data_IF_952174539639
#
_entry.id   IF_952174539639
#
_cell.length_a   1.000
_cell.length_b   1.000
_cell.length_c   1.000
_cell.angle_alpha   90.00
_cell.angle_beta   90.00
_cell.angle_gamma   90.00
#
_symmetry.space_group_name_H-M   'P 1'
#
loop_
_entity.id
_entity.type
_entity.pdbx_description
1 polymer ?
#
# COMPACT_ATOMS: atom_id res chain seq x y z
N UNK A 1 -28.74 57.31 -30.27
CA UNK A 1 -28.92 56.89 -28.53
C UNK A 1 -26.87 55.50 -28.70
N UNK A 2 -26.37 56.27 -28.02
CA UNK A 2 -25.31 55.89 -28.15
C UNK A 2 -24.93 55.01 -27.24
N UNK A 3 -24.36 53.25 -27.52
CA UNK A 3 -24.16 52.41 -26.71
C UNK A 3 -22.65 52.60 -26.86
N UNK A 4 -21.75 52.67 -25.79
CA UNK A 4 -20.32 52.31 -25.31
C UNK A 4 -20.58 50.96 -24.58
N UNK A 5 -19.86 50.19 -25.08
CA UNK A 5 -19.50 49.12 -24.84
C UNK A 5 -18.16 49.20 -23.96
N UNK A 6 -18.29 48.56 -22.95
CA UNK A 6 -16.66 48.82 -21.72
C UNK A 6 -16.07 47.66 -22.25
N UNK A 7 -15.03 48.31 -22.60
CA UNK A 7 -13.65 46.57 -22.96
C UNK A 7 -12.97 46.71 -21.33
N UNK A 8 -13.06 45.70 -20.92
CA UNK A 8 -12.27 44.96 -19.48
C UNK A 8 -11.22 44.75 -20.12
N UNK A 9 -9.52 45.49 -19.68
CA UNK A 9 -8.26 44.66 -19.82
C UNK A 9 -8.41 43.36 -19.18
N UNK A 10 -7.77 42.51 -20.23
CA UNK A 10 -7.27 41.82 -20.11
C UNK A 10 -5.41 41.66 -19.28
N UNK A 11 -5.55 41.27 -18.40
CA UNK A 11 -3.51 41.28 -17.80
C UNK A 11 -3.41 39.51 -18.14
N UNK A 12 -2.82 39.35 -18.78
CA UNK A 12 -1.75 38.33 -18.71
C UNK A 12 -0.87 38.19 -18.18
N UNK A 13 -1.23 37.49 -17.12
CA UNK A 13 0.18 37.22 -15.59
C UNK A 13 0.87 35.87 -16.31
N UNK A 14 2.23 36.40 -17.60
CA UNK A 14 2.96 35.53 -17.92
C UNK A 14 3.42 35.18 -16.22
N UNK A 15 3.01 33.76 -16.09
CA UNK A 15 4.18 33.54 -14.82
C UNK A 15 5.62 32.93 -15.56
N UNK A 16 6.37 33.42 -15.54
CA UNK A 16 7.84 33.39 -15.61
C UNK A 16 8.58 31.87 -14.45
N UNK A 17 8.16 31.05 -15.34
CA UNK A 17 8.79 30.23 -14.24
C UNK A 17 10.39 30.33 -13.83
N UNK A 18 11.23 30.06 -12.84
CA UNK A 18 12.69 30.39 -12.52
C UNK A 18 13.17 28.94 -13.61
N UNK A 19 13.82 29.26 -14.08
CA UNK A 19 15.12 28.51 -15.09
C UNK A 19 16.12 27.80 -14.09
N UNK A 20 16.21 26.60 -13.80
CA UNK A 20 17.02 25.85 -12.96
C UNK A 20 17.97 26.16 -13.64
N UNK A 21 19.42 26.72 -13.33
CA UNK A 21 20.79 26.69 -13.62
C UNK A 21 21.42 25.25 -14.42
N UNK A 22 21.34 25.70 -15.69
CA UNK A 22 22.17 24.37 -16.25
C UNK A 22 22.98 24.69 -15.92
N UNK A 23 23.97 23.14 -14.95
CA UNK A 23 25.50 23.12 -14.88
C UNK A 23 25.64 22.51 -15.96
N UNK A 24 26.73 23.16 -16.86
CA UNK A 24 27.77 22.92 -17.68
C UNK A 24 28.86 21.89 -16.69
N UNK A 25 28.98 20.40 -16.49
CA UNK A 25 29.97 20.40 -16.51
C UNK A 25 31.63 20.69 -16.79
N UNK A 26 31.79 21.19 -15.86
CA UNK A 26 33.83 21.70 -16.44
C UNK A 26 34.53 20.34 -15.80
N UNK A 27 35.11 19.56 -16.61
CA UNK A 27 36.02 18.45 -16.18
C UNK A 27 36.79 18.69 -15.00
N UNK A 28 36.52 19.69 -14.13
CA UNK A 28 37.99 20.08 -13.21
C UNK A 28 37.56 20.05 -11.85
N UNK A 29 38.22 18.48 -11.45
CA UNK A 29 37.50 17.87 -9.77
C UNK A 29 37.17 19.02 -9.29
N UNK A 30 36.29 19.43 -8.70
CA UNK A 30 36.31 20.29 -7.01
C UNK A 30 36.14 19.39 -6.87
N UNK A 31 37.06 19.66 -5.59
CA UNK A 31 38.03 19.54 -4.67
C UNK A 31 36.98 20.09 -3.16
N UNK A 32 35.32 20.22 -3.34
CA UNK A 32 34.94 20.74 -2.30
C UNK A 32 35.46 19.75 -0.80
N UNK A 33 36.96 20.74 -0.22
CA UNK A 33 36.50 20.34 1.09
C UNK A 33 35.26 19.62 2.11
N UNK A 34 35.04 18.84 1.67
CA UNK A 34 33.33 18.63 2.19
C UNK A 34 33.94 18.32 4.28
N UNK A 35 33.77 19.28 4.73
CA UNK A 35 34.10 19.77 5.69
C UNK A 35 32.45 18.93 6.65
N UNK A 36 32.85 18.06 7.03
CA UNK A 36 31.31 16.65 7.33
C UNK A 36 30.78 18.03 8.78
N UNK A 37 29.56 18.31 8.82
CA UNK A 37 29.05 18.99 9.76
C UNK A 37 29.77 18.12 11.28
N UNK A 38 29.64 18.82 12.30
CA UNK A 38 30.13 18.63 13.34
C UNK A 38 29.07 17.32 14.18
N UNK A 39 29.41 16.33 14.40
CA UNK A 39 28.63 15.17 14.92
C UNK A 39 27.81 15.71 16.00
N UNK A 40 26.66 16.06 16.13
CA UNK A 40 25.62 16.46 17.57
C UNK A 40 24.72 15.10 18.01
N UNK A 41 24.39 15.26 19.08
CA UNK A 41 23.10 14.74 19.77
C UNK A 41 22.05 15.42 19.57
N UNK A 42 20.64 14.80 19.11
CA UNK A 42 19.89 15.41 19.19
C UNK A 42 18.96 14.88 19.90
N UNK A 43 17.22 15.21 20.18
CA UNK A 43 16.40 14.43 21.29
C UNK A 43 16.05 13.61 19.97
N UNK A 44 15.62 12.62 20.42
CA UNK A 44 14.64 11.47 19.44
C UNK A 44 13.43 12.07 18.56
N UNK A 45 12.60 13.16 19.62
CA UNK A 45 11.88 14.03 18.95
C UNK A 45 12.26 14.70 17.75
N UNK A 46 13.30 14.96 17.48
CA UNK A 46 13.97 15.78 15.81
C UNK A 46 14.57 14.87 15.13
N UNK A 47 14.86 13.91 15.65
CA UNK A 47 14.90 12.71 15.05
C UNK A 47 13.75 11.98 14.08
N UNK A 48 12.28 11.87 14.64
CA UNK A 48 11.36 11.55 13.73
C UNK A 48 10.82 12.83 13.07
N UNK A 49 11.22 13.93 13.49
CA UNK A 49 10.50 15.34 12.44
C UNK A 49 11.47 15.57 11.42
N UNK A 50 12.85 15.27 11.52
CA UNK A 50 14.01 15.40 10.30
C UNK A 50 13.18 14.16 9.71
N UNK A 51 12.95 12.87 9.66
CA UNK A 51 12.51 12.13 8.99
C UNK A 51 11.15 12.01 8.61
N UNK A 52 9.86 12.51 8.83
CA UNK A 52 9.20 12.89 8.64
C UNK A 52 9.47 14.33 7.47
N UNK A 53 10.23 15.37 7.82
CA UNK A 53 10.46 16.43 6.96
C UNK A 53 11.00 15.70 5.72
N UNK A 54 11.66 14.80 5.76
CA UNK A 54 12.15 14.49 4.56
C UNK A 54 11.16 13.55 3.67
N UNK A 55 10.78 12.92 4.33
CA UNK A 55 9.81 12.29 3.50
C UNK A 55 8.05 12.84 2.85
N UNK A 56 8.16 14.04 3.42
CA UNK A 56 6.88 15.49 3.45
C UNK A 56 7.30 16.06 1.52
N UNK A 57 8.80 15.86 1.04
CA UNK A 57 9.83 16.81 0.31
C UNK A 57 9.84 15.76 -1.03
N UNK A 58 10.26 14.53 -0.41
CA UNK A 58 10.34 13.72 -1.19
C UNK A 58 8.97 12.16 -1.76
N UNK A 59 8.49 12.30 -1.23
CA UNK A 59 7.19 11.16 -1.21
C UNK A 59 5.84 11.21 -1.52
N UNK A 60 5.18 10.90 -2.32
CA UNK A 60 3.85 10.91 -2.84
C UNK A 60 3.31 10.93 -1.32
N UNK A 61 1.97 11.85 -1.65
CA UNK A 61 0.95 11.67 -0.54
C UNK A 61 0.53 9.79 0.54
N UNK A 62 0.39 9.42 -0.37
CA UNK A 62 -0.07 8.23 0.54
C UNK A 62 1.22 7.67 0.95
N UNK A 63 2.41 7.29 0.34
CA UNK A 63 3.93 6.85 1.16
C UNK A 63 4.17 7.81 2.14
N UNK A 64 3.97 9.62 2.35
CA UNK A 64 3.86 10.10 3.27
C UNK A 64 3.27 9.88 4.43
N UNK A 65 1.55 9.52 4.43
CA UNK A 65 0.92 9.15 5.04
C UNK A 65 1.24 7.62 5.80
N UNK A 66 1.76 6.85 4.71
CA UNK A 66 2.62 5.37 5.50
C UNK A 66 3.52 5.74 6.16
N UNK A 67 4.70 6.62 6.13
CA UNK A 67 5.73 7.21 7.12
C UNK A 67 5.12 7.97 8.18
N UNK A 68 4.39 8.56 8.45
CA UNK A 68 3.62 9.15 9.37
C UNK A 68 2.95 7.92 10.26
N UNK A 69 2.56 7.40 9.81
CA UNK A 69 2.10 5.97 10.63
C UNK A 69 3.29 5.11 11.15
N UNK A 70 4.30 5.01 10.37
CA UNK A 70 5.89 4.23 10.85
C UNK A 70 6.34 5.16 11.87
N UNK A 71 6.22 6.24 12.21
CA UNK A 71 6.65 7.15 12.79
C UNK A 71 5.44 7.21 13.99
N UNK A 72 4.90 7.30 14.32
CA UNK A 72 3.95 6.78 15.47
C UNK A 72 4.12 5.69 15.91
N UNK A 73 4.05 4.32 15.12
CA UNK A 73 4.38 3.01 15.85
C UNK A 73 6.09 3.49 16.58
N UNK A 74 6.59 4.39 16.30
CA UNK A 74 8.05 3.72 16.75
C UNK A 74 8.18 4.97 18.00
N UNK A 75 6.80 5.70 18.55
CA UNK A 75 6.59 5.94 19.46
C UNK A 75 6.03 5.65 20.70
N UNK A 76 5.26 4.08 19.79
CA UNK A 76 4.22 3.09 20.84
C UNK A 76 5.62 2.22 21.11
N UNK A 77 6.99 1.55 20.44
CA UNK A 77 8.28 0.98 20.63
C UNK A 77 8.92 1.80 21.92
N UNK A 78 9.32 3.16 21.92
CA UNK A 78 9.19 3.91 23.01
C UNK A 78 8.93 4.01 24.07
N UNK A 79 7.26 3.90 24.08
CA UNK A 79 6.65 3.72 25.41
C UNK A 79 6.47 2.46 25.99
N UNK A 80 6.54 1.29 25.07
CA UNK A 80 6.55 0.32 25.36
C UNK A 80 8.17 -0.12 26.00
N UNK A 81 8.93 0.65 25.31
CA UNK A 81 10.75 0.91 26.39
C UNK A 81 10.74 1.48 27.24
N UNK A 82 9.81 2.34 28.02
CA UNK A 82 9.87 3.29 28.88
C UNK A 82 10.47 4.32 28.64
N UNK A 83 10.80 4.82 27.27
CA UNK A 83 11.78 5.80 26.74
C UNK A 83 10.69 6.86 26.64
N UNK A 84 11.30 8.28 26.46
CA UNK A 84 10.34 9.15 26.21
C UNK A 84 10.69 9.86 25.18
N UNK A 85 10.64 10.66 24.45
CA UNK A 85 11.14 11.92 23.17
C UNK A 85 11.72 12.32 23.35
N UNK A 86 12.31 13.35 24.75
CA UNK A 86 12.73 14.48 24.67
C UNK A 86 14.11 13.56 25.35
N UNK A 87 14.04 12.68 25.45
CA UNK A 87 15.70 11.66 25.40
C UNK A 87 16.26 11.88 23.99
N UNK A 88 17.34 12.23 24.52
CA UNK A 88 18.82 11.95 23.25
C UNK A 88 18.73 10.74 22.55
N UNK A 89 19.69 10.80 21.48
CA UNK A 89 19.66 9.60 20.45
C UNK A 89 20.47 9.06 21.09
N UNK A 90 21.26 9.08 21.54
CA UNK A 90 22.64 8.29 22.51
C UNK A 90 21.78 7.28 23.28
N UNK A 91 20.51 7.21 23.79
CA UNK A 91 19.48 6.40 23.91
C UNK A 91 19.06 5.37 23.08
N UNK A 92 19.19 5.51 22.14
CA UNK A 92 18.72 4.87 21.31
C UNK A 92 19.81 3.56 20.48
N UNK A 93 21.26 3.94 20.97
CA UNK A 93 22.67 3.36 20.93
C UNK A 93 22.94 2.19 21.75
N UNK A 94 23.91 1.33 21.57
CA UNK A 94 24.41 0.81 22.36
C UNK A 94 23.70 -0.35 23.32
N UNK A 95 24.42 -1.17 23.88
CA UNK A 95 23.49 -2.23 24.74
C UNK A 95 23.10 -1.65 26.06
N UNK A 96 21.69 -2.03 26.10
CA UNK A 96 20.87 -1.48 27.47
C UNK A 96 21.57 -2.17 28.71
N UNK A 97 22.06 -1.54 30.03
CA UNK A 97 22.92 -1.68 30.96
C UNK A 97 22.53 -2.64 31.72
N UNK A 98 20.68 -2.65 32.04
CA UNK A 98 19.59 -3.34 32.43
C UNK A 98 19.61 -5.17 32.14
N UNK A 99 20.00 -4.96 30.74
CA UNK A 99 19.37 -6.13 29.79
C UNK A 99 20.61 -7.24 29.05
N UNK A 100 21.87 -6.44 28.90
CA UNK A 100 22.97 -6.49 28.52
C UNK A 100 22.79 -6.89 26.63
N UNK A 101 21.79 -6.32 26.50
CA UNK A 101 20.74 -6.40 24.91
C UNK A 101 20.93 -4.76 24.23
N UNK A 102 20.67 -4.63 22.69
CA UNK A 102 20.49 -3.94 22.32
C UNK A 102 18.99 -3.55 22.07
N UNK A 103 18.33 -2.17 21.87
CA UNK A 103 16.79 -1.81 22.55
C UNK A 103 15.97 -2.69 21.48
N UNK A 104 16.18 -3.18 20.36
CA UNK A 104 15.59 -3.94 19.53
C UNK A 104 15.75 -5.13 19.55
N UNK A 105 16.85 -5.41 20.07
CA UNK A 105 16.78 -6.91 20.38
C UNK A 105 16.27 -7.08 22.01
N UNK A 106 16.31 -6.21 22.54
CA UNK A 106 15.53 -6.50 23.96
C UNK A 106 13.92 -6.36 23.71
N UNK A 107 13.66 -5.20 22.88
CA UNK A 107 12.22 -5.00 22.62
C UNK A 107 11.57 -6.92 22.58
N UNK A 108 12.19 -7.21 20.94
CA UNK A 108 12.02 -8.08 20.75
C UNK A 108 11.61 -9.62 21.19
N UNK A 109 12.54 -9.69 21.94
CA UNK A 109 12.60 -10.54 23.24
C UNK A 109 11.13 -10.50 24.45
N UNK A 110 10.86 -9.21 24.75
CA UNK A 110 10.02 -9.18 25.40
C UNK A 110 8.33 -8.79 25.06
N UNK A 111 8.41 -8.60 23.63
CA UNK A 111 7.48 -8.35 23.03
C UNK A 111 7.19 -9.10 21.84
N UNK A 112 7.50 -10.41 21.68
CA UNK A 112 7.66 -11.86 20.34
C UNK A 112 5.90 -11.28 19.57
N UNK A 113 4.95 -11.00 20.12
CA UNK A 113 3.95 -10.20 19.44
C UNK A 113 3.57 -9.40 18.90
N UNK A 114 4.80 -8.29 19.19
CA UNK A 114 4.89 -7.08 18.77
C UNK A 114 5.79 -6.88 17.50
N UNK A 115 6.02 -8.18 16.46
CA UNK A 115 7.22 -8.47 15.46
C UNK A 115 6.70 -7.04 14.81
N UNK A 116 5.69 -7.51 14.26
CA UNK A 116 5.17 -6.01 12.97
C UNK A 116 5.65 -4.57 13.37
N UNK A 117 5.18 -4.29 14.63
CA UNK A 117 5.40 -3.21 15.56
C UNK A 117 7.02 -2.74 15.12
N UNK A 118 7.71 -3.73 15.74
CA UNK A 118 9.06 -3.65 15.86
C UNK A 118 9.78 -3.32 14.38
N UNK A 119 9.48 -4.18 13.22
CA UNK A 119 9.61 -3.70 11.96
C UNK A 119 9.24 -2.53 11.04
N UNK A 120 7.67 -1.97 11.60
CA UNK A 120 7.63 -0.57 11.17
C UNK A 120 8.31 0.53 11.29
N UNK A 121 8.94 0.12 12.83
CA UNK A 121 9.97 1.71 13.49
C UNK A 121 11.08 1.43 12.91
N UNK A 122 11.26 0.36 12.74
CA UNK A 122 12.83 -0.01 11.62
C UNK A 122 13.01 1.02 10.44
N UNK A 123 11.60 1.24 10.03
CA UNK A 123 12.47 1.92 8.92
C UNK A 123 12.15 3.62 9.06
N UNK A 124 12.77 4.04 9.86
CA UNK A 124 12.88 4.97 10.39
C UNK A 124 14.94 5.05 10.47
N UNK A 125 14.95 3.92 9.96
CA UNK A 125 16.22 3.40 10.42
C UNK A 125 16.75 2.43 9.41
N UNK A 126 16.36 2.88 8.21
CA UNK A 126 16.44 2.18 6.89
C UNK A 126 17.71 2.82 6.29
N UNK A 127 18.62 2.19 5.47
CA UNK A 127 20.24 2.34 5.13
C UNK A 127 20.06 4.30 4.46
N UNK A 128 19.19 4.48 3.67
CA UNK A 128 19.11 5.90 3.00
C UNK A 128 18.36 6.78 3.98
N UNK A 129 17.49 6.62 5.03
CA UNK A 129 17.44 7.44 6.15
C UNK A 129 18.42 7.31 7.25
N UNK A 130 19.36 6.68 7.34
CA UNK A 130 20.87 6.72 7.90
C UNK A 130 21.48 7.91 7.43
N UNK A 131 21.91 7.50 6.16
CA UNK A 131 22.91 8.09 5.52
C UNK A 131 22.13 9.89 5.20
N UNK A 132 20.92 10.44 5.31
CA UNK A 132 20.07 11.57 5.71
C UNK A 132 20.04 12.02 7.13
N UNK A 133 20.49 10.96 7.91
CA UNK A 133 20.79 11.85 9.45
C UNK A 133 21.96 12.25 9.15
N UNK A 134 23.02 11.62 8.91
CA UNK A 134 24.40 11.69 9.00
C UNK A 134 24.52 13.19 8.49
N UNK A 135 23.79 13.83 7.14
CA UNK A 135 23.63 15.18 6.57
C UNK A 135 23.58 16.04 7.25
N UNK A 136 22.34 15.17 8.13
CA UNK A 136 21.63 16.40 9.30
C UNK A 136 22.69 16.84 10.77
N UNK A 137 24.46 15.53 10.37
CA UNK A 137 25.10 16.22 11.30
C UNK A 137 24.95 14.87 12.79
N UNK A 138 23.75 14.08 12.60
CA UNK A 138 23.22 13.01 13.56
C UNK A 138 24.28 12.06 13.76
N UNK A 139 25.12 11.59 14.87
CA UNK A 139 25.62 10.28 14.84
C UNK A 139 25.27 9.02 14.48
N UNK A 140 25.84 8.61 13.60
CA UNK A 140 24.75 7.30 13.13
C UNK A 140 25.34 6.26 13.72
N UNK A 141 26.27 5.85 14.50
CA UNK A 141 26.32 5.04 16.30
C UNK A 141 25.13 4.73 16.74
N UNK A 142 24.52 5.72 16.96
CA UNK A 142 23.38 5.51 17.97
C UNK A 142 22.31 5.33 17.69
N UNK A 143 21.89 4.78 16.23
CA UNK A 143 20.96 3.72 15.22
C UNK A 143 21.69 2.64 14.25
N UNK A 144 22.61 2.42 14.44
CA UNK A 144 23.54 1.09 14.26
C UNK A 144 22.99 -0.32 14.57
N UNK A 145 22.31 -0.50 15.67
CA UNK A 145 21.93 -1.90 16.13
C UNK A 145 20.62 -1.66 15.83
N UNK A 146 19.72 -0.74 15.14
CA UNK A 146 18.42 -0.37 14.76
C UNK A 146 18.55 -1.00 12.94
N UNK A 147 19.75 -0.89 12.59
CA UNK A 147 19.72 -0.99 11.15
C UNK A 147 20.35 -2.68 11.38
N UNK A 148 21.37 -3.24 12.04
CA UNK A 148 21.71 -4.52 11.94
C UNK A 148 21.12 -5.21 12.13
N UNK A 149 19.76 -5.23 13.39
CA UNK A 149 18.94 -6.16 13.98
C UNK A 149 18.13 -6.74 13.06
N UNK A 150 17.90 -8.26 12.90
CA UNK A 150 16.95 -8.55 11.57
C UNK A 150 16.04 -9.15 12.40
N UNK A 151 15.23 -8.72 12.09
CA UNK A 151 13.59 -9.13 12.37
C UNK A 151 13.11 -10.27 11.95
N UNK A 152 12.50 -11.21 12.95
CA UNK A 152 12.19 -12.78 12.35
C UNK A 152 11.27 -12.59 10.77
N UNK A 153 11.22 -13.04 9.98
CA UNK A 153 9.89 -13.09 8.86
C UNK A 153 8.99 -13.53 9.55
N UNK A 154 7.96 -12.12 9.29
CA UNK A 154 6.54 -12.61 9.66
C UNK A 154 6.12 -13.94 8.94
N UNK A 155 6.15 -14.95 9.63
CA UNK A 155 5.02 -15.91 9.11
C UNK A 155 4.08 -16.10 7.76
N UNK A 156 4.23 -16.61 6.84
CA UNK A 156 2.89 -16.46 5.53
C UNK A 156 1.79 -16.59 6.22
N UNK A 157 0.95 -15.42 6.77
CA UNK A 157 -0.41 -15.38 7.12
C UNK A 157 -1.04 -16.38 6.64
N UNK A 158 -1.33 -16.91 7.66
CA UNK A 158 -2.30 -18.49 7.86
C UNK A 158 -3.68 -18.31 6.82
N UNK A 159 -3.13 -19.32 5.88
CA UNK A 159 -4.76 -19.60 4.47
C UNK A 159 -5.77 -19.53 5.64
N UNK A 160 -6.53 -19.37 4.74
CA UNK A 160 -8.36 -18.78 5.63
C UNK A 160 -8.76 -20.09 5.28
N UNK A 161 -9.63 -21.03 6.46
CA UNK A 161 -9.75 -22.36 6.13
C UNK A 161 -11.07 -22.34 4.67
N UNK A 162 -10.72 -23.43 3.53
CA UNK A 162 -11.75 -23.38 2.68
C UNK A 162 -13.03 -23.16 3.32
N UNK A 163 -13.85 -23.63 4.25
CA UNK A 163 -14.55 -23.41 4.68
C UNK A 163 -15.66 -22.06 4.60
N UNK A 164 -14.61 -21.38 5.15
CA UNK A 164 -14.69 -19.98 5.23
C UNK A 164 -15.41 -19.28 3.67
N UNK A 165 -14.26 -19.51 2.44
CA UNK A 165 -14.71 -19.09 1.45
C UNK A 165 -16.13 -19.77 0.82
N UNK A 166 -16.78 -20.72 1.33
CA UNK A 166 -17.95 -21.89 0.86
C UNK A 166 -19.44 -20.79 1.55
N UNK A 167 -18.71 -20.60 2.87
CA UNK A 167 -19.68 -19.90 3.41
C UNK A 167 -19.80 -18.43 2.99
N UNK A 168 -18.85 -17.32 2.58
CA UNK A 168 -18.87 -15.93 2.09
C UNK A 168 -19.98 -16.27 0.40
N UNK A 169 -19.26 -17.49 -0.47
CA UNK A 169 -20.48 -17.72 -1.49
C UNK A 169 -21.66 -18.03 -1.47
N UNK A 170 -21.80 -19.11 0.06
CA UNK A 170 -23.15 -19.29 -0.08
C UNK A 170 -23.92 -18.14 0.16
N UNK A 171 -23.67 -17.28 1.68
CA UNK A 171 -24.77 -16.04 2.08
C UNK A 171 -24.07 -14.55 0.43
N UNK A 172 -23.41 -14.82 -0.31
CA UNK A 172 -23.27 -14.00 -1.55
C UNK A 172 -24.42 -14.05 -2.07
N UNK A 173 -24.29 -15.68 -2.77
CA UNK A 173 -25.51 -16.34 -3.75
C UNK A 173 -27.02 -16.01 -3.10
N UNK A 174 -27.23 -16.00 -1.69
CA UNK A 174 -28.43 -16.25 -1.06
C UNK A 174 -29.31 -14.52 -1.02
N UNK A 175 -27.99 -13.48 -1.28
CA UNK A 175 -28.56 -12.02 -1.35
C UNK A 175 -28.55 -11.28 -2.44
N UNK A 176 -28.08 -12.07 -3.34
CA UNK A 176 -28.12 -11.58 -4.93
C UNK A 176 -28.76 -10.91 -5.30
N UNK A 177 -30.20 -10.80 -5.16
CA UNK A 177 -31.34 -10.06 -5.96
C UNK A 177 -31.65 -9.13 -4.51
N UNK A 178 -31.76 -9.08 -3.06
CA UNK A 178 -32.50 -8.02 -2.56
C UNK A 178 -31.14 -7.39 -2.39
N UNK A 179 -29.59 -8.05 -2.28
CA UNK A 179 -28.82 -6.28 -2.56
C UNK A 179 -27.79 -6.74 -3.29
N UNK A 180 -27.90 -6.62 -4.54
CA UNK A 180 -26.57 -6.51 -5.68
C UNK A 180 -26.14 -6.11 -5.43
N UNK A 181 -25.22 -4.80 -4.76
CA UNK A 181 -24.42 -4.19 -4.43
C UNK A 181 -23.71 -4.93 -3.62
N UNK A 182 -24.15 -5.63 -2.68
CA UNK A 182 -22.90 -6.69 -2.20
C UNK A 182 -22.69 -7.97 -3.15
N UNK A 183 -23.59 -8.44 -3.59
CA UNK A 183 -23.28 -9.80 -4.77
C UNK A 183 -22.24 -9.00 -5.70
N UNK A 184 -22.12 -7.69 -6.43
CA UNK A 184 -21.40 -7.06 -7.40
C UNK A 184 -20.04 -7.03 -6.57
N UNK A 185 -19.95 -6.50 -5.26
CA UNK A 185 -18.23 -6.56 -4.65
C UNK A 185 -18.09 -7.85 -4.41
N UNK A 186 -18.57 -8.60 -4.53
CA UNK A 186 -18.04 -10.70 -4.53
C UNK A 186 -17.70 -10.32 -5.59
N UNK A 187 -18.48 -10.26 -6.43
CA UNK A 187 -17.64 -10.74 -7.85
C UNK A 187 -16.45 -10.19 -8.08
N UNK A 188 -16.25 -8.57 -7.76
CA UNK A 188 -15.16 -7.83 -8.57
C UNK A 188 -13.99 -8.27 -7.32
N UNK A 189 -14.28 -8.69 -6.46
CA UNK A 189 -13.56 -9.10 -5.23
C UNK A 189 -12.54 -10.68 -5.36
N UNK A 190 -13.68 -11.24 -5.56
CA UNK A 190 -13.45 -13.09 -5.44
C UNK A 190 -13.29 -13.39 -7.07
N UNK A 191 -14.51 -12.53 -7.80
CA UNK A 191 -14.12 -13.19 -9.47
C UNK A 191 -13.07 -12.60 -10.19
N UNK A 192 -12.67 -11.53 -10.16
CA UNK A 192 -11.82 -11.11 -10.64
C UNK A 192 -10.42 -10.61 -9.63
N UNK A 193 -10.74 -10.76 -8.77
CA UNK A 193 -9.21 -10.11 -7.77
C UNK A 193 -9.04 -9.16 -7.69
N UNK A 194 -9.65 -7.92 -7.86
CA UNK A 194 -9.34 -6.45 -7.73
C UNK A 194 -9.29 -6.05 -6.10
N UNK A 195 -7.94 -5.00 -6.21
CA UNK A 195 -8.09 -4.76 -4.87
C UNK A 195 -8.99 -3.74 -4.10
N UNK A 196 -9.47 -3.12 -3.10
CA UNK A 196 -10.19 -2.37 -2.60
C UNK A 196 -10.04 -1.04 -2.81
N UNK A 197 -8.81 -0.06 -3.20
CA UNK A 197 -8.44 0.80 -3.89
C UNK A 197 -9.01 0.42 -5.36
N UNK A 198 -9.08 -0.71 -6.35
CA UNK A 198 -9.44 -0.31 -7.75
C UNK A 198 -10.81 -0.70 -7.71
N UNK A 199 -11.76 -1.32 -7.01
CA UNK A 199 -12.31 -1.51 -6.59
C UNK A 199 -13.34 -0.36 -6.23
N UNK A 200 -12.34 1.17 -5.97
CA UNK A 200 -13.51 2.32 -5.87
C UNK A 200 -13.55 2.84 -7.31
N UNK A 201 -12.80 2.77 -8.22
CA UNK A 201 -12.62 3.37 -9.28
C UNK A 201 -13.35 2.99 -10.84
N UNK A 202 -13.58 2.08 -10.40
CA UNK A 202 -13.94 0.40 -11.63
C UNK A 202 -15.06 1.24 -12.17
N UNK A 203 -15.27 1.24 -13.68
CA UNK A 203 -16.50 1.92 -13.97
C UNK A 203 -16.97 1.24 -15.08
N UNK A 204 -18.00 0.95 -15.67
CA UNK A 204 -18.63 -0.19 -16.66
C UNK A 204 -17.66 0.16 -17.94
N UNK A 205 -16.91 1.16 -18.28
CA UNK A 205 -16.64 1.34 -19.64
C UNK A 205 -14.98 0.75 -19.29
N UNK A 206 -14.44 0.25 -18.13
CA UNK A 206 -13.50 -0.43 -17.98
C UNK A 206 -13.94 -1.67 -18.53
N UNK A 207 -14.59 -2.12 -18.97
CA UNK A 207 -14.75 -3.57 -19.34
C UNK A 207 -15.40 -3.53 -20.72
N UNK A 208 -14.12 -4.22 -21.23
CA UNK A 208 -14.35 -4.36 -22.62
C UNK A 208 -14.11 -5.83 -23.38
N UNK A 209 -14.50 -6.46 -24.34
CA UNK A 209 -13.75 -7.52 -25.14
C UNK A 209 -12.85 -6.85 -26.02
N UNK A 210 -12.10 -7.76 -26.66
CA UNK A 210 -11.24 -7.48 -28.03
C UNK A 210 -11.74 -8.16 -29.20
N UNK A 211 -10.89 -7.80 -30.03
CA UNK A 211 -11.65 -8.63 -31.00
C UNK A 211 -11.74 -10.15 -31.34
N UNK A 212 -10.98 -10.45 -30.80
CA UNK A 212 -10.59 -12.00 -30.27
C UNK A 212 -11.54 -12.51 -29.63
N UNK A 213 -12.19 -11.99 -28.77
CA UNK A 213 -13.31 -12.13 -28.12
C UNK A 213 -12.95 -12.33 -26.50
N UNK A 214 -11.58 -12.05 -26.14
CA UNK A 214 -11.17 -11.78 -25.15
C UNK A 214 -11.45 -11.09 -24.10
N UNK A 215 -12.18 -11.30 -22.74
CA UNK A 215 -12.45 -10.57 -21.71
C UNK A 215 -11.66 -9.68 -20.88
N UNK A 216 -11.44 -8.15 -20.94
CA UNK A 216 -10.68 -7.69 -20.23
C UNK A 216 -11.27 -6.85 -19.65
N UNK A 217 -10.77 -6.47 -18.44
CA UNK A 217 -10.78 -5.02 -17.47
C UNK A 217 -9.59 -4.11 -17.41
N UNK A 218 -9.80 -2.83 -17.46
CA UNK A 218 -8.83 -1.44 -17.39
C UNK A 218 -8.47 -1.60 -16.08
N UNK A 219 -7.64 -1.74 -15.50
CA UNK A 219 -7.63 -1.38 -13.95
C UNK A 219 -6.69 -0.54 -13.81
N UNK A 220 -6.27 0.70 -12.77
CA UNK A 220 -5.60 1.62 -12.83
C UNK A 220 -4.40 1.32 -11.64
N UNK A 221 -3.32 1.55 -11.99
CA UNK A 221 -2.21 0.67 -11.28
C UNK A 221 -1.97 2.04 -10.09
N UNK A 222 -2.25 2.35 -9.12
CA UNK A 222 -1.30 3.27 -8.58
C UNK A 222 -0.18 3.04 -7.48
N UNK A 223 0.31 2.14 -7.53
CA UNK A 223 1.07 1.47 -6.33
C UNK A 223 2.90 0.57 -7.04
N UNK A 224 2.28 0.59 -8.03
CA UNK A 224 3.24 -0.34 -9.30
C UNK A 224 4.05 0.24 -9.64
N UNK A 225 3.72 1.54 -9.83
CA UNK A 225 4.98 2.43 -10.62
C UNK A 225 5.38 3.94 -9.27
N UNK A 226 6.32 3.94 -9.36
CA UNK A 226 6.51 5.02 -8.44
C UNK A 226 6.63 6.14 -8.95
N UNK A 227 6.05 6.51 -9.76
CA UNK A 227 5.35 7.71 -10.38
C UNK A 227 3.93 7.81 -11.13
N UNK A 228 3.39 6.61 -10.79
CA UNK A 228 1.88 6.01 -11.59
C UNK A 228 1.24 7.93 -12.28
N UNK A 229 1.26 7.92 -13.88
CA UNK A 229 -0.23 9.10 -13.73
C UNK A 229 -0.87 8.39 -13.68
N UNK A 230 -2.40 9.39 -13.79
CA UNK A 230 -3.88 9.41 -14.03
C UNK A 230 -3.95 8.44 -15.08
N UNK A 231 -2.80 8.54 -15.92
CA UNK A 231 -3.23 7.38 -16.98
C UNK A 231 -2.53 6.17 -17.31
N UNK A 232 -2.23 5.75 -16.24
CA UNK A 232 -1.77 4.15 -16.16
C UNK A 232 -2.53 3.08 -15.61
N UNK A 233 -2.99 2.34 -16.77
CA UNK A 233 -4.08 1.38 -16.53
C UNK A 233 -3.07 -0.09 -17.14
N UNK A 234 -3.45 -1.05 -16.51
CA UNK A 234 -3.21 -2.54 -17.13
C UNK A 234 -4.66 -2.91 -17.77
N UNK A 235 -4.45 -3.44 -18.86
CA UNK A 235 -5.63 -4.48 -18.57
C UNK A 235 -5.00 -5.93 -18.32
N UNK A 236 -6.41 -6.42 -17.75
CA UNK A 236 -6.35 -7.73 -17.27
C UNK A 236 -7.10 -8.66 -17.68
N UNK A 237 -6.54 -10.12 -18.00
CA UNK A 237 -7.59 -10.89 -18.72
C UNK A 237 -8.76 -10.99 -17.37
N UNK A 238 -9.53 -11.52 -17.86
CA UNK A 238 -11.16 -12.20 -16.67
C UNK A 238 -11.66 -13.54 -17.29
N UNK A 239 -11.99 -14.27 -16.40
CA UNK A 239 -13.02 -15.18 -16.37
C UNK A 239 -14.27 -15.07 -16.86
N UNK A 240 -14.34 -15.65 -18.26
CA UNK A 240 -15.71 -15.13 -18.52
C UNK A 240 -16.78 -15.51 -17.71
N UNK A 241 -17.06 -16.30 -17.26
CA UNK A 241 -18.23 -16.80 -16.50
C UNK A 241 -18.66 -15.28 -15.13
N UNK A 242 -17.32 -14.88 -14.63
CA UNK A 242 -17.36 -13.72 -13.54
C UNK A 242 -17.82 -12.63 -14.63
N UNK A 243 -17.21 -12.36 -15.63
CA UNK A 243 -17.76 -11.44 -16.23
C UNK A 243 -19.10 -11.49 -16.69
N UNK A 244 -19.84 -12.33 -17.32
CA UNK A 244 -20.89 -12.35 -17.85
C UNK A 244 -21.81 -12.39 -16.37
N UNK A 245 -21.70 -12.67 -15.32
CA UNK A 245 -22.59 -12.60 -13.88
C UNK A 245 -22.04 -11.13 -13.73
N UNK A 246 -21.30 -10.24 -13.98
CA UNK A 246 -20.88 -8.28 -13.64
C UNK A 246 -21.95 -8.23 -14.55
N UNK A 247 -21.92 -8.39 -16.07
CA UNK A 247 -22.60 -7.93 -17.16
C UNK A 247 -23.90 -7.95 -17.07
N UNK A 248 -24.85 -9.16 -16.51
CA UNK A 248 -25.92 -9.31 -16.13
C UNK A 248 -26.44 -8.33 -14.99
N UNK A 249 -25.57 -7.97 -14.08
CA UNK A 249 -26.13 -6.89 -12.88
C UNK A 249 -26.12 -5.47 -13.43
N UNK A 250 -25.54 -5.44 -14.41
CA UNK A 250 -25.39 -3.78 -15.06
C UNK A 250 -26.36 -2.89 -15.52
N UNK A 251 -27.58 -3.61 -15.83
CA UNK A 251 -29.12 -3.00 -16.10
C UNK A 251 -28.59 -1.98 -17.09
N UNK A 252 -29.28 -0.52 -16.96
CA UNK A 252 -29.62 0.52 -17.54
C UNK A 252 -27.93 1.46 -17.56
N UNK A 253 -26.90 0.81 -17.07
CA UNK A 253 -25.84 2.09 -16.40
C UNK A 253 -25.65 2.13 -17.00
N UNK A 254 -25.08 3.38 -17.60
CA UNK A 254 -24.10 4.49 -17.83
C UNK A 254 -22.91 4.11 -18.07
N UNK A 255 -22.05 4.03 -19.40
CA UNK A 255 -20.45 3.22 -19.47
C UNK A 255 -19.93 3.82 -18.40
N UNK A 256 -19.63 5.33 -18.18
CA UNK A 256 -18.68 6.64 -17.60
C UNK A 256 -19.48 6.15 -15.68
N UNK A 257 -20.26 5.28 -15.56
CA UNK A 257 -20.48 5.48 -14.16
C UNK A 257 -20.03 4.18 -12.99
N UNK A 258 -20.00 4.25 -12.48
CA UNK A 258 -18.55 3.26 -11.24
C UNK A 258 -19.83 2.60 -10.94
N UNK A 259 -18.87 1.33 -10.96
CA UNK A 259 -19.49 -0.11 -10.65
C UNK A 259 -20.12 -0.40 -9.68
N UNK A 260 -19.98 0.00 -8.43
CA UNK A 260 -20.57 0.73 -7.33
C UNK A 260 -20.62 2.09 -7.00
N UNK A 261 -21.83 2.50 -6.33
CA UNK A 261 -22.43 3.44 -6.43
C UNK A 261 -21.17 3.81 -4.73
N UNK A 262 -21.14 5.03 -4.05
CA UNK A 262 -20.63 5.35 -2.87
C UNK A 262 -19.67 4.62 -2.57
N UNK A 263 -18.82 4.03 -3.49
CA UNK A 263 -17.72 2.90 -3.30
C UNK A 263 -16.75 2.58 -2.09
N UNK A 264 -16.66 4.18 -2.09
CA UNK A 264 -15.31 4.40 -0.64
C UNK A 264 -16.34 4.09 0.55
N UNK A 265 -17.55 4.07 1.35
CA UNK A 265 -18.25 4.44 2.31
C UNK A 265 -18.78 2.71 1.92
N UNK A 266 -19.16 2.42 1.17
CA UNK A 266 -20.11 0.86 1.21
C UNK A 266 -19.13 -0.27 1.26
N UNK A 267 -17.84 0.00 0.70
CA UNK A 267 -16.92 -1.01 0.86
C UNK A 267 -16.20 -1.18 2.48
N UNK A 268 -16.43 -0.02 2.81
CA UNK A 268 -15.71 -0.10 4.41
C UNK A 268 -16.92 -0.40 5.52
N UNK A 269 -17.86 0.25 4.92
CA UNK A 269 -19.16 0.25 6.56
C UNK A 269 -19.86 -0.88 5.94
N UNK A 270 -20.22 -1.11 4.70
CA UNK A 270 -21.51 -2.40 4.25
C UNK A 270 -20.84 -3.47 3.83
N UNK A 271 -20.18 -3.66 2.88
CA UNK A 271 -19.58 -4.74 2.47
C UNK A 271 -18.56 -5.61 3.06
N UNK A 272 -17.72 -5.07 4.18
CA UNK A 272 -16.85 -5.05 5.35
C UNK A 272 -17.79 -5.97 6.41
N UNK A 273 -18.47 -5.01 6.88
CA UNK A 273 -19.68 -5.92 7.78
C UNK A 273 -20.56 -7.01 7.70
N UNK A 274 -21.13 -6.78 6.34
CA UNK A 274 -21.54 -8.03 5.27
C UNK A 274 -20.29 -9.41 5.86
N UNK A 275 -19.41 -9.19 5.38
CA UNK A 275 -18.07 -10.41 5.08
C UNK A 275 -17.86 -10.59 6.74
N UNK A 276 -17.73 -9.67 8.00
CA UNK A 276 -17.77 -9.70 9.30
C UNK A 276 -18.87 -10.59 9.94
N UNK A 277 -20.08 -9.89 9.79
CA UNK A 277 -21.32 -10.73 10.21
C UNK A 277 -22.25 -11.47 10.01
N UNK A 278 -22.64 -11.21 8.72
CA UNK A 278 -23.13 -12.37 7.90
C UNK A 278 -22.40 -13.61 7.61
N UNK A 279 -21.01 -13.30 6.81
CA UNK A 279 -20.31 -14.34 6.49
C UNK A 279 -19.16 -14.92 7.54
N UNK A 280 -19.13 -14.52 9.02
CA UNK A 280 -18.29 -14.74 10.34
C UNK A 280 -16.98 -14.88 9.52
N UNK A 281 -16.33 -13.90 9.33
CA UNK A 281 -14.89 -13.75 8.43
C UNK A 281 -14.56 -13.02 9.55
N UNK A 282 -13.48 -13.35 10.56
CA UNK A 282 -12.66 -12.98 11.71
C UNK A 282 -11.39 -11.85 11.37
N UNK A 283 -11.03 -12.22 10.24
CA UNK A 283 -9.91 -11.36 9.65
C UNK A 283 -10.18 -10.16 9.43
N UNK A 284 -9.33 -9.07 9.69
CA UNK A 284 -9.14 -7.38 9.80
C UNK A 284 -9.27 -7.38 8.33
N UNK A 285 -8.98 -7.84 7.46
CA UNK A 285 -8.95 -7.60 5.46
C UNK A 285 -9.66 -8.33 4.68
N UNK A 286 -11.10 -8.04 5.08
CA UNK A 286 -11.87 -9.38 5.04
C UNK A 286 -11.82 -9.10 3.00
N UNK A 287 -11.73 -7.66 2.05
CA UNK A 287 -12.00 -7.27 1.11
C UNK A 287 -10.82 -8.47 0.33
N UNK A 288 -9.34 -7.97 0.83
CA UNK A 288 -8.23 -8.70 0.34
C UNK A 288 -7.92 -9.76 0.48
N UNK A 289 -8.97 -10.94 1.34
CA UNK A 289 -8.99 -12.20 1.29
C UNK A 289 -9.54 -12.79 -0.05
N UNK A 290 -10.68 -12.02 0.11
CA UNK A 290 -11.45 -12.60 -1.63
C UNK A 290 -10.18 -12.02 -2.48
N UNK A 291 -10.12 -11.33 -2.74
CA UNK A 291 -8.45 -11.20 -3.68
C UNK A 291 -7.45 -12.47 -3.78
N UNK A 292 -7.16 -12.56 -2.54
CA UNK A 292 -6.35 -14.32 -2.19
C UNK A 292 -7.38 -15.07 -2.86
N UNK A 293 -8.10 -15.54 -2.34
CA UNK A 293 -8.89 -16.72 -2.77
C UNK A 293 -9.09 -16.70 -4.41
N UNK A 294 -9.21 -15.80 -5.15
CA UNK A 294 -9.21 -15.22 -6.50
C UNK A 294 -8.09 -16.10 -7.31
N UNK A 295 -6.81 -15.27 -6.88
CA UNK A 295 -5.65 -16.10 -6.74
C UNK A 295 -4.99 -17.24 -6.86
N UNK A 296 -5.75 -17.51 -5.70
CA UNK A 296 -5.43 -18.66 -5.70
C UNK A 296 -6.42 -19.87 -6.52
N UNK A 297 -7.37 -19.69 -6.60
CA UNK A 297 -8.15 -20.58 -7.58
C UNK A 297 -7.57 -20.57 -8.84
N UNK A 298 -7.31 -19.76 -9.65
CA UNK A 298 -6.55 -18.88 -11.06
C UNK A 298 -5.10 -19.75 -10.80
N UNK A 299 -4.61 -19.83 -9.82
CA UNK A 299 -3.66 -20.83 -9.80
C UNK A 299 -3.55 -22.19 -9.71
N UNK A 300 -4.83 -22.08 -9.32
CA UNK A 300 -5.18 -24.02 -9.85
C UNK A 300 -5.31 -24.40 -10.63
N UNK A 301 -6.32 -24.14 -11.22
CA UNK A 301 -6.82 -23.75 -12.85
C UNK A 301 -5.50 -23.42 -14.28
N UNK A 302 -4.54 -22.67 -13.93
CA UNK A 302 -4.01 -21.71 -14.75
C UNK A 302 -2.72 -21.77 -14.67
N UNK A 303 -2.72 -22.19 -13.48
CA UNK A 303 -0.81 -21.75 -12.76
C UNK A 303 -0.62 -20.34 -12.77
N UNK A 304 0.50 -20.31 -12.05
CA UNK A 304 1.30 -19.14 -11.29
C UNK A 304 1.50 -18.29 -12.46
N UNK A 305 1.68 -17.85 -13.40
CA UNK A 305 1.66 -17.05 -14.25
C UNK A 305 0.19 -16.14 -14.44
N UNK A 306 -0.88 -17.00 -14.60
CA UNK A 306 -2.03 -17.05 -14.98
C UNK A 306 -2.52 -15.96 -13.92
N UNK A 307 -2.36 -16.55 -12.65
CA UNK A 307 -3.02 -15.79 -11.21
C UNK A 307 -2.16 -14.65 -11.50
N UNK A 308 -0.92 -14.97 -11.43
CA UNK A 308 0.15 -13.19 -11.41
C UNK A 308 -0.18 -12.03 -12.04
N UNK A 309 -0.52 -12.31 -13.42
CA UNK A 309 -1.30 -11.57 -14.75
C UNK A 309 -2.14 -11.11 -14.34
N UNK A 310 -3.93 -11.95 -14.19
CA UNK A 310 -5.32 -11.96 -13.55
C UNK A 310 -5.05 -10.55 -12.23
N UNK A 311 -4.26 -10.93 -11.55
CA UNK A 311 -3.88 -10.16 -10.35
C UNK A 311 -3.28 -8.56 -10.19
N UNK A 312 -2.56 -8.58 -11.42
CA UNK A 312 -1.92 -7.60 -12.24
C UNK A 312 -0.52 -7.30 -10.56
N UNK A 313 0.09 -8.53 -10.47
CA UNK A 313 1.67 -8.70 -9.92
C UNK A 313 2.34 -8.43 -10.88
N UNK A 314 3.69 -7.17 -9.88
CA UNK A 314 4.90 -7.21 -10.87
C UNK A 314 5.69 -7.77 -11.02
N UNK A 315 5.68 -8.70 -10.42
CA UNK A 315 6.36 -10.25 -9.85
C UNK A 315 5.96 -11.15 -9.37
N UNK A 316 5.74 -12.17 -10.53
CA UNK A 316 5.43 -13.55 -10.16
C UNK A 316 5.95 -14.07 -8.72
N UNK A 317 6.58 -13.58 -8.28
CA UNK A 317 7.65 -13.87 -6.91
C UNK A 317 6.84 -13.56 -5.51
N UNK A 318 5.99 -12.61 -6.04
CA UNK A 318 5.05 -11.99 -5.09
C UNK A 318 3.74 -12.71 -4.94
N UNK A 319 3.21 -13.75 -5.81
CA UNK A 319 2.44 -14.76 -6.14
C UNK A 319 2.72 -15.94 -5.67
N UNK A 320 4.06 -16.62 -5.85
CA UNK A 320 4.64 -17.42 -5.35
C UNK A 320 4.45 -17.54 -4.03
N UNK A 321 5.55 -16.52 -3.03
CA UNK A 321 5.20 -16.28 -2.25
C UNK A 321 3.93 -16.50 -0.93
N UNK A 322 2.88 -15.82 -1.46
CA UNK A 322 1.35 -16.04 -0.98
C UNK A 322 1.15 -17.29 -0.89
N UNK A 323 0.97 -18.03 -2.17
CA UNK A 323 0.47 -19.38 -3.20
C UNK A 323 1.20 -20.98 -2.82
N UNK A 324 2.71 -20.74 -2.91
CA UNK A 324 3.07 -21.99 -2.61
C UNK A 324 3.29 -22.70 -1.91
N UNK A 325 2.94 -22.23 -0.03
CA UNK A 325 2.47 -22.76 0.79
C UNK A 325 1.26 -22.95 1.36
N UNK A 326 0.32 -23.17 0.27
CA UNK A 326 -1.23 -23.63 0.32
C UNK A 326 -0.96 -25.16 0.59
N UNK A 327 -2.24 -25.62 1.94
CA UNK A 327 -2.49 -26.76 1.82
C UNK A 327 -3.05 -27.16 0.06
N UNK A 328 -2.53 -27.76 -0.71
CA UNK A 328 -3.14 -28.80 -1.11
C UNK A 328 -4.68 -29.10 -1.07
N UNK A 329 -5.94 -28.41 -1.82
CA UNK A 329 -6.91 -28.68 -1.15
C UNK A 329 -7.11 -29.89 -1.79
N UNK A 330 -7.36 -30.95 -1.35
CA UNK A 330 -7.90 -32.24 -1.95
C UNK A 330 -8.95 -32.09 -3.37
N UNK A 331 -8.89 -32.60 -4.09
CA UNK A 331 -9.89 -32.20 -5.12
C UNK A 331 -11.24 -33.43 -4.89
N UNK A 332 -12.46 -33.22 -4.55
CA UNK A 332 -13.11 -33.56 -4.56
C UNK A 332 -13.99 -33.65 -5.75
#
# INVERSE_FOLDING_TARGET
MNNQALQTPSRSLEQRSPKLPTFRMTNTPIVLDFVAPPLRVVQISELIYNYLDCKAVNFTPPSYKTMKACAGIFRLVLKDLEMNEDMDTRYLGGTHPKYNLTLPAHYAQVFPEHKERLRRAKSLFSRNMCEYYVTCGIEARFFSNWTAHRVAPIGVKAFIPTDAIDRIIAKCEEVRFERPSIYMAFLLGYGLGLRRSEMKRIKWSDFYSTLDGNKLIRVWQPKSIKRAKPTDFEDRPTDPTYWDLIQDLRGGAASDALVLDAPGYFLREIFNLFLKNECAVKQTYRIHLLRKYCGHRIMRSDGIYAASKALGHADTKITDRIYSGLPQLKAS
#
